data_IF_152028025755
#
_entry.id   IF_152028025755
#
_cell.length_a   1.000
_cell.length_b   1.000
_cell.length_c   1.000
_cell.angle_alpha   90.00
_cell.angle_beta   90.00
_cell.angle_gamma   90.00
#
_symmetry.space_group_name_H-M   'P 1'
#
loop_
_entity.id
_entity.type
_entity.pdbx_description
1 polymer ?
#
# COMPACT_ATOMS: atom_id res chain seq x y z
N UNK A 1 -9.52 10.27 26.77
CA UNK A 1 -8.98 10.91 25.77
C UNK A 1 -8.23 10.70 25.44
N UNK A 2 -7.88 9.29 24.53
CA UNK A 2 -6.82 9.01 24.08
C UNK A 2 -6.51 9.50 22.81
N UNK A 3 -4.83 10.34 22.27
CA UNK A 3 -4.27 11.31 21.32
C UNK A 3 -4.24 10.53 20.03
N UNK A 4 -5.49 11.06 19.45
CA UNK A 4 -5.70 10.61 18.11
C UNK A 4 -3.93 11.15 17.43
N UNK A 5 -3.03 10.34 17.02
CA UNK A 5 -2.06 10.73 15.86
C UNK A 5 -2.13 10.53 14.76
N UNK A 6 -2.49 12.04 14.40
CA UNK A 6 -2.86 12.51 13.15
C UNK A 6 -1.52 12.47 12.40
N UNK A 7 -0.72 11.61 11.74
CA UNK A 7 0.16 11.57 10.89
C UNK A 7 -0.23 11.38 9.16
N UNK A 8 -0.28 12.56 8.70
CA UNK A 8 -0.50 12.34 7.01
C UNK A 8 -0.92 10.48 6.61
N UNK A 9 -2.31 10.54 6.73
CA UNK A 9 -3.48 9.45 6.24
C UNK A 9 -2.90 8.15 5.67
N UNK A 10 -2.03 7.75 6.45
CA UNK A 10 -1.60 6.30 5.60
C UNK A 10 -2.23 5.65 6.81
N UNK A 11 -2.94 3.97 6.75
CA UNK A 11 -2.90 2.81 7.64
C UNK A 11 -2.24 1.87 7.64
N UNK A 12 -1.43 1.94 8.67
CA UNK A 12 -0.85 0.60 8.38
C UNK A 12 -1.19 -0.64 8.54
N UNK A 13 -1.01 -1.72 8.13
CA UNK A 13 -1.50 -2.76 7.93
C UNK A 13 -1.19 -3.81 8.96
N UNK A 14 0.59 -3.89 9.63
CA UNK A 14 0.25 -4.74 10.29
C UNK A 14 -0.23 -4.68 11.37
N UNK A 15 -0.15 -5.51 12.62
CA UNK A 15 -0.41 -5.71 13.80
C UNK A 15 -2.11 -4.46 13.99
N UNK A 16 -2.98 -4.75 12.84
CA UNK A 16 -3.83 -3.46 13.04
C UNK A 16 -5.34 -3.89 13.64
N UNK A 17 -6.14 -3.69 14.39
CA UNK A 17 -7.23 -4.19 15.27
C UNK A 17 -8.19 -4.19 13.65
N UNK A 18 -8.41 -3.01 12.95
CA UNK A 18 -9.20 -2.86 12.12
C UNK A 18 -9.39 -3.71 10.81
N UNK A 19 -7.87 -4.51 10.95
CA UNK A 19 -7.74 -5.55 9.96
C UNK A 19 -7.31 -6.80 10.63
N UNK A 20 -8.42 -7.38 10.36
CA UNK A 20 -8.40 -8.94 10.67
C UNK A 20 -8.52 -9.81 10.32
N UNK A 21 -8.17 -11.61 10.40
CA UNK A 21 -9.18 -12.25 10.44
C UNK A 21 -9.30 -13.40 11.66
N UNK A 22 -10.78 -13.99 11.73
CA UNK A 22 -10.86 -14.82 12.98
C UNK A 22 -10.36 -13.85 14.26
N UNK A 23 -10.29 -12.50 14.54
CA UNK A 23 -9.91 -12.17 15.36
C UNK A 23 -8.00 -11.66 15.67
N UNK A 24 -7.54 -12.42 14.38
CA UNK A 24 -6.49 -12.62 14.76
C UNK A 24 -5.60 -11.18 13.60
N UNK A 25 -4.76 -10.38 13.90
CA UNK A 25 -4.49 -8.97 13.23
C UNK A 25 -2.89 -10.18 12.55
N UNK A 26 -2.53 -9.41 11.43
CA UNK A 26 -1.75 -9.95 10.28
C UNK A 26 -0.38 -9.29 10.53
N UNK A 27 0.76 -10.27 10.06
CA UNK A 27 2.15 -9.53 9.98
C UNK A 27 2.95 -11.04 9.73
N UNK A 28 3.22 -10.46 8.24
CA UNK A 28 4.20 -11.51 7.47
C UNK A 28 5.75 -10.65 7.33
N UNK A 29 6.48 -11.24 8.32
CA UNK A 29 7.69 -10.52 8.21
C UNK A 29 8.37 -10.28 7.28
N UNK A 30 8.27 -10.97 5.94
CA UNK A 30 8.63 -11.39 4.65
C UNK A 30 8.23 -10.61 3.85
N UNK A 31 6.83 -9.67 4.08
CA UNK A 31 6.14 -8.75 3.25
C UNK A 31 6.77 -7.70 4.35
N UNK A 32 6.95 -7.26 5.32
CA UNK A 32 7.37 -5.94 5.64
C UNK A 32 8.57 -5.62 5.56
N UNK A 33 9.71 -6.84 4.98
CA UNK A 33 11.21 -6.42 4.71
C UNK A 33 11.47 -5.98 3.42
N UNK A 34 10.18 -6.49 2.77
CA UNK A 34 10.41 -6.26 1.29
C UNK A 34 9.01 -4.44 1.33
N UNK A 35 9.17 -3.58 2.64
CA UNK A 35 8.95 -2.62 2.29
C UNK A 35 7.00 -2.30 2.25
N UNK A 36 6.46 -3.31 2.32
CA UNK A 36 4.77 -3.41 2.90
C UNK A 36 4.80 -2.85 4.03
N UNK A 37 4.10 -1.80 4.50
CA UNK A 37 3.72 -1.42 5.15
C UNK A 37 2.23 -1.12 6.02
N UNK A 38 2.24 0.01 4.70
CA UNK A 38 0.65 0.32 4.58
C UNK A 38 -0.02 0.15 3.93
N UNK A 39 -1.56 -0.02 3.44
CA UNK A 39 -2.77 0.00 2.78
C UNK A 39 -2.63 0.36 1.47
N UNK A 40 -2.22 1.77 1.07
CA UNK A 40 -2.01 2.55 0.26
C UNK A 40 -1.10 1.61 -0.80
N UNK A 41 0.09 0.92 -0.32
CA UNK A 41 1.07 0.29 -1.27
C UNK A 41 0.32 -1.18 -1.79
N UNK A 42 -0.81 -1.50 -1.38
CA UNK A 42 -1.60 -2.55 -2.19
C UNK A 42 -2.48 -1.92 -2.97
N UNK A 43 -2.92 -0.69 -3.28
CA UNK A 43 -3.73 -0.14 -3.83
C UNK A 43 -3.24 0.52 -5.22
N UNK A 44 -4.40 0.30 -5.89
CA UNK A 44 -3.93 1.36 -7.48
C UNK A 44 -4.69 2.14 -7.16
N UNK A 45 -4.92 3.38 -7.30
CA UNK A 45 -5.32 4.75 -7.34
C UNK A 45 -5.88 4.95 -8.52
N UNK A 46 -5.24 4.58 -9.76
CA UNK A 46 -6.13 4.75 -11.06
C UNK A 46 -7.27 3.75 -11.61
N UNK A 47 -7.39 2.78 -10.89
CA UNK A 47 -8.85 1.67 -11.22
C UNK A 47 -9.49 1.70 -9.66
N UNK A 48 -8.82 2.37 -8.86
CA UNK A 48 -9.38 2.38 -7.28
C UNK A 48 -10.04 1.19 -7.05
N UNK A 49 -8.58 0.46 -6.92
CA UNK A 49 -9.18 -0.67 -6.12
C UNK A 49 -7.36 -1.91 -6.21
N UNK A 50 -7.50 -2.46 -5.10
CA UNK A 50 -6.48 -3.43 -4.77
C UNK A 50 -5.54 -3.83 -6.23
N UNK A 51 -4.34 -3.50 -6.36
CA UNK A 51 -3.63 -4.45 -7.32
C UNK A 51 -4.27 -6.20 -7.28
N UNK A 52 -3.70 -6.31 -8.32
CA UNK A 52 -3.83 -8.01 -8.25
C UNK A 52 -2.59 -8.74 -7.73
N UNK A 53 -2.79 -10.06 -7.90
CA UNK A 53 -1.80 -11.12 -6.91
C UNK A 53 -0.50 -10.92 -7.74
N UNK A 54 -0.75 -10.64 -9.39
CA UNK A 54 0.32 -10.56 -10.26
C UNK A 54 1.18 -9.35 -10.19
N UNK A 55 0.69 -8.23 -9.92
CA UNK A 55 0.85 -6.98 -10.10
C UNK A 55 1.74 -6.90 -8.14
N UNK A 56 1.17 -7.18 -7.43
CA UNK A 56 2.32 -7.69 -5.99
C UNK A 56 2.90 -8.41 -6.63
N UNK A 57 3.34 -9.45 -6.49
CA UNK A 57 4.56 -10.77 -7.37
C UNK A 57 5.18 -9.94 -7.80
N UNK A 58 5.25 -9.02 -9.08
CA UNK A 58 6.05 -8.24 -9.80
C UNK A 58 6.48 -7.23 -9.14
N UNK A 59 5.83 -5.98 -8.23
CA UNK A 59 6.63 -4.93 -8.03
C UNK A 59 7.22 -5.33 -6.50
N UNK A 60 7.10 -6.29 -5.65
CA UNK A 60 7.94 -6.48 -4.67
C UNK A 60 8.30 -7.97 -4.27
N UNK A 61 8.36 -8.62 -5.73
CA UNK A 61 8.88 -9.86 -5.63
C UNK A 61 8.32 -11.03 -4.47
N UNK A 62 7.14 -10.96 -4.33
CA UNK A 62 6.44 -11.97 -3.64
C UNK A 62 6.59 -13.21 -4.01
N UNK A 63 6.78 -14.38 -3.50
CA UNK A 63 6.19 -15.77 -3.77
C UNK A 63 5.00 -15.83 -4.50
N UNK A 64 4.67 -16.77 -5.58
CA UNK A 64 3.48 -17.08 -6.05
C UNK A 64 2.55 -17.98 -5.03
N UNK A 65 3.55 -18.73 -4.21
CA UNK A 65 2.71 -19.63 -3.17
C UNK A 65 1.78 -18.92 -2.14
N UNK A 66 1.97 -17.67 -2.36
CA UNK A 66 1.24 -16.47 -0.92
C UNK A 66 0.13 -15.97 -1.39
N UNK A 67 -0.24 -16.71 -2.32
CA UNK A 67 -1.64 -15.80 -3.13
C UNK A 67 -2.75 -16.10 -2.02
N UNK A 68 -3.14 -17.39 -1.48
CA UNK A 68 -3.69 -17.28 -0.29
C UNK A 68 -3.96 -16.15 0.66
N UNK A 69 -2.55 -15.97 1.31
CA UNK A 69 -2.15 -14.75 2.19
C UNK A 69 -2.46 -13.55 1.44
N UNK A 70 -2.53 -13.00 0.45
CA UNK A 70 -2.86 -11.98 -0.16
C UNK A 70 -4.47 -11.88 -0.18
N UNK A 71 -4.79 -12.58 -0.55
CA UNK A 71 -6.81 -12.70 -0.95
C UNK A 71 -7.06 -12.64 0.94
N UNK A 72 -6.44 -13.28 1.47
CA UNK A 72 -7.18 -13.10 2.80
C UNK A 72 -6.64 -11.60 3.13
N UNK A 73 -5.82 -11.29 3.34
CA UNK A 73 -5.41 -10.00 3.97
C UNK A 73 -6.09 -8.73 3.16
N UNK A 74 -6.45 -8.87 1.81
CA UNK A 74 -6.87 -7.83 1.03
C UNK A 74 -8.62 -7.77 1.44
N UNK A 75 -8.68 -9.22 1.91
CA UNK A 75 -10.39 -9.27 2.16
C UNK A 75 -10.50 -8.43 3.53
N UNK A 76 -9.69 -8.93 4.52
CA UNK A 76 -9.76 -8.32 5.75
C UNK A 76 -9.83 -6.96 6.04
N UNK A 77 -9.36 -5.99 4.69
CA UNK A 77 -9.37 -4.63 5.25
C UNK A 77 -10.70 -3.63 4.89
N UNK A 78 -11.22 -3.06 5.82
CA UNK A 78 -12.86 -2.63 6.08
C UNK A 78 -12.45 -1.51 5.07
N UNK A 79 -14.26 -1.80 4.45
CA UNK A 79 -14.58 -1.06 3.32
C UNK A 79 -14.23 0.47 3.46
N UNK A 80 -14.16 1.73 4.78
CA UNK A 80 -13.71 2.64 5.61
C UNK A 80 -12.56 3.04 4.99
N UNK A 81 -11.60 2.26 5.50
CA UNK A 81 -9.92 2.22 4.96
C UNK A 81 -10.28 2.38 3.73
N UNK A 82 -11.00 1.75 2.89
CA UNK A 82 -10.92 2.19 1.07
C UNK A 82 -11.51 3.38 0.51
N UNK A 83 -12.48 4.20 1.28
CA UNK A 83 -13.11 4.88 0.96
C UNK A 83 -12.15 5.91 1.34
N UNK A 84 -11.50 6.36 2.72
CA UNK A 84 -10.32 7.35 3.35
C UNK A 84 -9.50 7.44 1.85
N UNK A 85 -8.91 6.36 1.65
CA UNK A 85 -7.88 5.85 0.90
C UNK A 85 -7.91 7.18 -1.06
N UNK A 86 -9.35 7.03 -1.09
CA UNK A 86 -9.68 7.44 -2.38
C UNK A 86 -9.92 9.41 -2.21
N UNK A 87 -10.10 9.58 -0.97
CA UNK A 87 -10.87 11.08 -0.94
C UNK A 87 -9.70 12.16 -0.82
N UNK A 88 -8.11 11.29 -0.12
CA UNK A 88 -7.05 12.14 0.53
C UNK A 88 -5.90 12.18 -1.06
N UNK A 89 -6.33 11.89 -1.74
CA UNK A 89 -5.36 11.97 -3.23
C UNK A 89 -5.71 13.49 -3.84
N UNK A 90 -4.05 14.08 -3.40
CA UNK A 90 -3.62 14.92 -4.55
C UNK A 90 -3.18 13.88 -5.42
N UNK A 91 -3.26 14.58 -6.65
CA UNK A 91 -2.54 13.71 -7.96
C UNK A 91 -1.28 13.46 -7.59
N UNK A 92 -1.12 11.98 -7.34
CA UNK A 92 0.27 11.83 -7.40
C UNK A 92 1.02 12.39 -8.49
N UNK A 93 2.07 13.25 -8.38
CA UNK A 93 3.12 13.41 -10.00
C UNK A 93 4.20 12.11 -9.85
N UNK A 94 3.29 11.34 -9.98
CA UNK A 94 4.83 10.17 -10.41
C UNK A 94 5.75 11.27 -11.82
N UNK A 95 6.61 11.77 -10.87
CA UNK A 95 7.76 12.36 -11.57
C UNK A 95 8.40 10.60 -11.90
N UNK A 96 7.95 10.43 -13.36
CA UNK A 96 8.49 9.19 -14.16
C UNK A 96 10.28 9.24 -14.08
N UNK A 97 10.90 7.98 -14.49
CA UNK A 97 12.04 7.98 -14.11
C UNK A 97 12.69 8.97 -15.54
N UNK A 98 11.49 9.11 -16.16
CA UNK A 98 12.42 10.22 -17.52
C UNK A 98 11.95 11.69 -17.27
N UNK A 99 11.28 12.20 -16.26
CA UNK A 99 11.41 13.70 -15.72
C UNK A 99 12.34 13.62 -14.62
N UNK A 100 13.07 12.84 -13.59
CA UNK A 100 14.27 12.29 -13.09
C UNK A 100 15.78 12.55 -14.13
N UNK A 101 15.63 12.09 -15.13
CA UNK A 101 16.27 12.27 -16.47
C UNK A 101 16.31 13.45 -16.84
N UNK A 102 15.43 14.00 -17.19
CA UNK A 102 15.35 15.98 -18.48
C UNK A 102 15.71 16.47 -17.28
N UNK A 103 15.25 16.52 -15.75
CA UNK A 103 15.94 17.60 -14.81
C UNK A 103 17.48 17.36 -14.33
N UNK A 104 18.00 16.39 -14.61
CA UNK A 104 19.76 16.23 -14.32
C UNK A 104 19.91 17.21 -15.17
N UNK A 105 19.60 17.13 -16.82
CA UNK A 105 20.74 17.32 -17.90
C UNK A 105 20.34 18.83 -17.91
N UNK A 106 19.42 20.02 -17.21
CA UNK A 106 19.76 21.70 -17.22
C UNK A 106 20.74 22.26 -16.19
N UNK A 107 20.88 21.23 -15.32
CA UNK A 107 21.84 21.90 -14.83
C UNK A 107 23.22 21.94 -14.48
N UNK A 108 23.54 21.24 -15.89
CA UNK A 108 25.46 21.53 -16.70
C UNK A 108 25.16 22.72 -17.93
N UNK A 109 24.94 23.74 -17.50
CA UNK A 109 25.27 25.17 -18.78
C UNK A 109 25.46 25.95 -18.09
#
# INVERSE_FOLDING_TARGET
MSLITQTSGKTILWNNKDITSNNQTFFYKDWFERSIKYVDQLYDYRIKDFYSFDNICYIYGIPSNNFLKYYTLIKSVPIHIKSEINTNNTPCTQTTFVENILGRKKQNK
#
